data_IF_874344363878
#
_entry.id   IF_874344363878
#
_cell.length_a   1.000
_cell.length_b   1.000
_cell.length_c   1.000
_cell.angle_alpha   90.00
_cell.angle_beta   90.00
_cell.angle_gamma   90.00
#
_symmetry.space_group_name_H-M   'P 1'
#
loop_
_entity.id
_entity.type
_entity.pdbx_description
1 polymer ?
#
# COMPACT_ATOMS: atom_id res chain seq x y z
N UNK A 1 -27.63 4.65 -31.64
CA UNK A 1 -26.22 4.29 -31.58
C UNK A 1 -25.95 4.16 -29.90
N UNK A 2 -25.97 3.27 -28.95
CA UNK A 2 -25.77 3.50 -27.65
C UNK A 2 -24.24 3.19 -27.62
N UNK A 3 -22.92 4.09 -27.63
CA UNK A 3 -21.70 3.40 -27.46
C UNK A 3 -21.82 3.08 -25.77
N UNK A 4 -22.12 1.58 -25.83
CA UNK A 4 -21.21 1.26 -24.29
C UNK A 4 -20.06 1.33 -24.06
N UNK A 5 -19.80 2.33 -23.26
CA UNK A 5 -18.37 2.76 -22.26
C UNK A 5 -18.22 1.68 -21.86
N UNK A 6 -17.84 0.56 -22.08
CA UNK A 6 -17.25 -0.66 -20.86
C UNK A 6 -15.95 -0.20 -20.65
N UNK A 7 -16.23 0.36 -19.51
CA UNK A 7 -14.78 0.58 -18.70
C UNK A 7 -14.30 -0.58 -18.39
N UNK A 8 -12.88 -0.85 -19.21
CA UNK A 8 -12.49 -1.72 -18.61
C UNK A 8 -11.44 -1.68 -17.52
N UNK A 9 -12.11 -1.49 -16.18
CA UNK A 9 -11.37 -1.93 -15.00
C UNK A 9 -10.74 -2.85 -14.86
N UNK A 10 -9.59 -3.03 -14.44
CA UNK A 10 -8.82 -4.42 -14.14
C UNK A 10 -8.61 -4.31 -12.45
N UNK A 11 -8.43 -5.71 -11.71
CA UNK A 11 -8.30 -5.94 -10.95
C UNK A 11 -7.10 -5.13 -10.25
N UNK A 12 -6.46 -4.36 -9.12
CA UNK A 12 -5.76 -3.51 -8.66
C UNK A 12 -4.79 -4.18 -7.23
N UNK A 13 -3.94 -3.68 -7.46
CA UNK A 13 -3.50 -3.69 -5.84
C UNK A 13 -2.98 -2.63 -5.36
N UNK A 14 -3.88 -2.05 -4.04
CA UNK A 14 -3.47 -0.66 -4.12
C UNK A 14 -2.78 -1.28 -2.40
N UNK A 15 -1.69 0.11 -2.57
CA UNK A 15 -1.01 0.38 -1.56
C UNK A 15 -1.26 1.37 -0.67
N UNK A 16 -1.10 0.77 0.57
CA UNK A 16 -1.65 1.36 2.00
C UNK A 16 -0.71 1.61 3.08
N UNK A 17 0.80 1.62 2.47
CA UNK A 17 1.80 2.12 3.36
C UNK A 17 1.19 3.49 4.27
N UNK A 18 1.06 4.48 3.48
CA UNK A 18 0.42 5.88 3.73
C UNK A 18 -0.51 6.38 4.97
N UNK A 19 -1.75 5.17 4.84
CA UNK A 19 -2.97 5.34 5.62
C UNK A 19 -2.39 4.74 6.78
N UNK A 20 -1.38 3.70 6.68
CA UNK A 20 -0.96 2.77 8.05
C UNK A 20 -0.01 3.63 8.80
N UNK A 21 1.06 4.61 7.80
CA UNK A 21 1.66 5.30 8.54
C UNK A 21 1.17 6.00 9.34
N UNK A 22 0.44 7.10 8.75
CA UNK A 22 -1.02 7.86 9.72
C UNK A 22 -1.63 7.58 10.38
N UNK A 23 -2.23 6.20 10.74
CA UNK A 23 -3.06 5.80 11.81
C UNK A 23 -2.02 5.56 12.73
N UNK A 24 -0.48 4.73 12.66
CA UNK A 24 0.30 4.37 13.81
C UNK A 24 1.26 5.95 14.10
N UNK A 25 0.92 7.03 13.67
CA UNK A 25 1.75 7.85 13.76
C UNK A 25 3.22 7.98 13.42
N UNK A 26 3.54 6.72 12.12
CA UNK A 26 5.01 6.72 11.58
C UNK A 26 5.37 7.65 11.04
N UNK A 27 6.78 8.27 11.06
CA UNK A 27 7.52 9.33 10.56
C UNK A 27 8.08 8.73 9.64
N UNK A 28 8.11 9.06 8.17
CA UNK A 28 9.13 9.24 7.17
C UNK A 28 10.68 8.91 7.69
N UNK A 29 11.19 9.89 8.40
CA UNK A 29 12.14 9.67 8.95
C UNK A 29 12.55 8.58 10.21
N UNK A 30 11.98 8.29 10.88
CA UNK A 30 11.88 7.21 12.08
C UNK A 30 11.96 5.98 10.93
N UNK A 31 11.32 5.93 10.04
CA UNK A 31 11.20 4.46 9.72
C UNK A 31 12.05 4.43 8.73
N UNK A 32 12.88 5.27 7.52
CA UNK A 32 14.04 5.67 7.37
C UNK A 32 15.46 4.94 7.89
N UNK A 33 15.58 5.34 9.01
CA UNK A 33 16.64 5.05 10.24
C UNK A 33 16.26 3.77 10.51
N UNK A 34 14.76 3.02 10.53
CA UNK A 34 15.10 1.74 11.27
C UNK A 34 15.56 1.00 9.50
N UNK A 35 15.14 0.80 9.09
CA UNK A 35 15.54 0.62 7.31
C UNK A 35 16.52 0.93 7.01
N UNK A 36 17.56 1.79 7.66
CA UNK A 36 18.88 2.01 6.67
C UNK A 36 18.60 2.42 5.45
N UNK A 37 17.49 3.22 5.07
CA UNK A 37 17.17 3.68 3.59
C UNK A 37 17.33 5.12 3.55
N UNK A 38 17.48 5.40 2.53
CA UNK A 38 17.38 6.95 2.03
C UNK A 38 16.12 7.03 2.25
N UNK A 39 15.37 8.31 3.15
CA UNK A 39 14.30 9.16 2.99
C UNK A 39 13.59 9.42 2.12
N UNK A 40 14.19 9.53 1.15
CA UNK A 40 13.69 10.19 -0.23
C UNK A 40 13.00 8.90 -0.39
N UNK A 41 13.13 7.45 -0.56
CA UNK A 41 12.98 6.31 -1.13
C UNK A 41 11.30 5.69 -0.19
N UNK A 42 11.53 5.87 1.03
CA UNK A 42 10.59 5.85 1.74
C UNK A 42 8.86 6.96 1.35
N UNK A 43 9.72 8.21 0.81
CA UNK A 43 8.80 9.00 0.78
C UNK A 43 8.21 8.85 -0.34
N UNK A 44 8.51 7.78 -1.93
CA UNK A 44 8.07 7.34 -2.45
C UNK A 44 7.33 6.32 -2.80
N UNK A 45 7.99 5.36 -1.76
CA UNK A 45 7.08 4.57 -1.52
C UNK A 45 5.74 4.52 -1.20
N UNK A 46 5.71 5.83 -0.14
CA UNK A 46 4.44 6.29 0.73
C UNK A 46 3.44 6.92 0.06
N UNK A 47 3.87 7.85 -1.59
CA UNK A 47 3.42 8.41 -2.09
C UNK A 47 2.67 7.80 -3.21
N UNK A 48 2.89 6.80 -3.67
CA UNK A 48 2.67 5.26 -5.11
C UNK A 48 1.49 5.05 -4.22
N UNK A 49 -0.04 4.79 -5.11
CA UNK A 49 -1.28 4.37 -4.24
C UNK A 49 -1.14 3.09 -4.55
N UNK A 50 -0.65 2.62 -5.94
CA UNK A 50 -0.33 0.85 -6.88
C UNK A 50 0.76 0.80 -6.22
N UNK A 51 1.09 -0.87 -6.19
CA UNK A 51 1.90 -1.39 -5.43
C UNK A 51 3.33 -1.30 -6.10
N UNK A 52 4.52 -0.60 -4.98
CA UNK A 52 5.97 -1.01 -6.11
C UNK A 52 5.92 -2.33 -6.33
N UNK A 53 7.40 -2.50 -7.35
CA UNK A 53 7.71 -3.67 -7.12
C UNK A 53 8.91 -3.80 -6.05
N UNK A 54 8.25 -4.39 -4.92
CA UNK A 54 9.06 -5.00 -3.88
C UNK A 54 8.07 -6.31 -3.33
N UNK A 55 10.16 -6.67 -3.05
CA UNK A 55 10.22 -8.00 -2.82
C UNK A 55 9.86 -8.68 -1.18
N UNK A 56 9.52 -9.81 -0.90
CA UNK A 56 9.07 -10.67 0.34
C UNK A 56 9.46 -9.81 1.67
N UNK A 57 10.90 -10.03 1.10
CA UNK A 57 11.97 -9.75 2.18
C UNK A 57 12.03 -8.75 2.47
N UNK A 58 12.14 -7.59 1.41
CA UNK A 58 11.46 -5.83 1.92
C UNK A 58 10.23 -5.37 2.20
N UNK A 59 9.28 -6.36 1.82
CA UNK A 59 7.86 -5.77 2.47
C UNK A 59 7.89 -6.52 3.90
N UNK A 60 8.67 -7.94 4.48
CA UNK A 60 8.68 -8.08 5.94
C UNK A 60 9.10 -6.89 6.75
N UNK A 61 10.95 -6.53 6.22
CA UNK A 61 11.45 -5.83 6.96
C UNK A 61 10.55 -4.69 7.45
N UNK A 62 9.76 -3.70 6.19
CA UNK A 62 8.92 -2.75 6.64
C UNK A 62 7.46 -2.88 7.99
N UNK A 63 7.17 -4.06 7.25
CA UNK A 63 5.94 -4.62 8.66
C UNK A 63 6.72 -4.69 10.09
N UNK A 64 8.04 -4.99 9.91
CA UNK A 64 8.92 -5.47 11.50
C UNK A 64 9.01 -3.57 11.68
N UNK A 65 9.18 -2.90 10.94
CA UNK A 65 10.01 -1.56 11.46
C UNK A 65 8.83 -0.63 11.95
N UNK A 66 7.83 -0.61 10.80
CA UNK A 66 6.44 -0.13 11.53
C UNK A 66 6.30 -0.65 12.97
N UNK A 67 5.93 -1.98 13.50
CA UNK A 67 5.46 -2.53 14.41
C UNK A 67 6.35 -2.04 15.31
N UNK A 68 7.67 -2.14 14.98
CA UNK A 68 8.77 -1.79 16.09
C UNK A 68 8.45 -0.28 16.73
N UNK A 69 7.80 0.90 15.87
CA UNK A 69 7.93 2.17 15.66
C UNK A 69 6.55 2.44 16.67
N UNK A 70 5.25 1.74 16.56
CA UNK A 70 4.20 2.12 16.23
C UNK A 70 4.18 1.12 18.09
N UNK A 71 4.60 0.27 18.35
CA UNK A 71 4.32 -1.04 19.21
C UNK A 71 3.21 -2.04 19.00
N UNK A 72 2.82 -1.45 17.60
CA UNK A 72 1.65 -2.38 17.63
C UNK A 72 2.05 -3.70 16.19
N UNK A 73 1.52 -4.83 16.16
CA UNK A 73 1.90 -5.86 14.96
C UNK A 73 1.59 -5.11 13.91
N UNK A 74 2.32 -5.23 12.62
CA UNK A 74 1.96 -4.79 11.34
C UNK A 74 2.23 -5.78 10.90
N UNK A 75 1.24 -6.38 9.84
CA UNK A 75 0.89 -7.54 8.92
C UNK A 75 0.94 -7.19 7.20
N UNK A 76 1.11 -7.89 6.07
CA UNK A 76 1.26 -7.63 5.22
C UNK A 76 -0.25 -7.00 4.36
N UNK A 77 -1.25 -7.56 4.55
CA UNK A 77 -2.56 -7.61 4.34
C UNK A 77 -2.50 -6.01 4.68
N UNK A 78 -2.36 -5.26 5.71
CA UNK A 78 -2.53 -4.07 6.43
C UNK A 78 -2.09 -3.25 5.23
N UNK A 79 -0.61 -3.62 4.43
CA UNK A 79 -0.40 -2.55 3.95
C UNK A 79 -1.04 -2.64 2.60
N UNK A 80 -1.86 -3.47 2.14
CA UNK A 80 -1.53 -4.39 0.26
C UNK A 80 -3.60 -3.81 0.64
N UNK A 81 -4.40 -4.31 -0.84
CA UNK A 81 -5.49 -4.19 -0.82
C UNK A 81 -5.71 -4.59 -1.76
N UNK A 82 -6.39 -5.87 -1.88
CA UNK A 82 -7.17 -6.03 -3.20
C UNK A 82 -8.58 -5.67 -3.37
N UNK A 83 -8.50 -4.54 -4.61
CA UNK A 83 -9.85 -4.08 -5.44
C UNK A 83 -9.95 -5.07 -6.54
N UNK A 84 -11.03 -5.74 -6.41
CA UNK A 84 -11.39 -6.52 -7.40
C UNK A 84 -12.16 -5.83 -8.50
N UNK A 85 -12.39 -5.96 -10.00
CA UNK A 85 -12.95 -5.80 -10.55
C UNK A 85 -14.88 -5.72 -10.40
N UNK A 86 -15.03 -5.10 -10.23
CA UNK A 86 -16.51 -4.94 -10.29
C UNK A 86 -17.56 -5.21 -11.50
N UNK A 87 -18.06 -6.45 -11.82
CA UNK A 87 -18.43 -6.28 -12.89
C UNK A 87 -19.96 -5.02 -13.02
N UNK A 88 -20.20 -4.96 -14.14
CA UNK A 88 -21.31 -3.74 -14.24
C UNK A 88 -22.51 -4.40 -13.77
N UNK A 89 -23.54 -3.78 -13.04
CA UNK A 89 -24.46 -4.07 -12.38
C UNK A 89 -25.55 -4.96 -13.35
N UNK A 90 -25.50 -6.03 -13.30
CA UNK A 90 -26.57 -6.81 -14.18
C UNK A 90 -28.19 -6.47 -13.17
N UNK A 91 -28.70 -5.17 -14.45
CA UNK A 91 -29.99 -5.23 -14.90
C UNK A 91 -31.09 -5.85 -14.57
N UNK A 92 -31.34 -6.45 -13.48
CA UNK A 92 -32.76 -7.27 -13.61
C UNK A 92 -33.88 -6.26 -14.25
#
# INVERSE_FOLDING_TARGET
MIAVLCKTSVSKVRWKLRAVMADRKVTNKALAEVLGMNPVSISKLRTTDDMPEIGGEALAKLCDAIAQLSSIPCTPSELIEFIPDEPPPEKN
#
